data_IF_989917074545
#
_entry.id   IF_989917074545
#
_cell.length_a   1.000
_cell.length_b   1.000
_cell.length_c   1.000
_cell.angle_alpha   90.00
_cell.angle_beta   90.00
_cell.angle_gamma   90.00
#
_symmetry.space_group_name_H-M   'P 1'
#
loop_
_entity.id
_entity.type
_entity.pdbx_description
1 polymer ?
#
# COMPACT_ATOMS: atom_id res chain seq x y z
N UNK A 1 23.65 32.40 -10.18
CA UNK A 1 22.80 31.61 -9.08
C UNK A 1 21.58 30.72 -9.24
N UNK A 2 20.92 31.00 -10.08
CA UNK A 2 19.81 29.94 -10.94
C UNK A 2 20.65 28.82 -11.58
N UNK A 3 21.88 28.85 -12.12
CA UNK A 3 22.69 27.75 -12.84
C UNK A 3 23.24 27.03 -12.03
N UNK A 4 23.71 27.45 -10.75
CA UNK A 4 24.31 26.65 -9.47
C UNK A 4 22.62 25.67 -8.74
N UNK A 5 21.64 26.04 -8.67
CA UNK A 5 19.94 25.80 -8.49
C UNK A 5 19.91 24.27 -9.26
N UNK A 6 19.82 24.74 -10.53
CA UNK A 6 20.13 23.92 -11.62
C UNK A 6 21.05 22.96 -11.71
N UNK A 7 22.35 23.12 -11.99
CA UNK A 7 22.76 21.90 -11.42
C UNK A 7 22.90 21.01 -10.35
N UNK A 8 22.94 21.56 -8.97
CA UNK A 8 22.48 20.70 -7.83
C UNK A 8 21.21 19.97 -8.14
N UNK A 9 20.03 20.29 -8.53
CA UNK A 9 18.32 19.31 -9.28
C UNK A 9 19.15 18.99 -9.98
N UNK A 10 20.07 19.20 -11.50
CA UNK A 10 20.21 18.26 -12.12
C UNK A 10 21.52 16.76 -11.50
N UNK A 11 22.35 17.27 -10.91
CA UNK A 11 23.24 15.99 -10.07
C UNK A 11 22.32 15.00 -9.07
N UNK A 12 21.35 15.60 -8.56
CA UNK A 12 20.05 15.23 -8.07
C UNK A 12 19.00 14.39 -8.81
N UNK A 13 18.40 14.71 -9.83
CA UNK A 13 17.33 13.46 -10.40
C UNK A 13 18.33 12.59 -11.29
N UNK A 14 19.74 12.46 -11.40
CA UNK A 14 20.42 10.90 -12.17
C UNK A 14 20.83 10.55 -10.63
N UNK A 15 21.06 10.72 -9.60
CA UNK A 15 21.05 10.00 -8.17
C UNK A 15 19.82 9.71 -8.39
N UNK A 16 18.81 10.10 -8.01
CA UNK A 16 17.13 9.97 -7.83
C UNK A 16 16.37 9.08 -8.56
N UNK A 17 16.93 8.91 -9.79
CA UNK A 17 16.75 8.05 -10.95
C UNK A 17 17.31 6.83 -10.99
N UNK A 18 18.83 6.46 -10.20
CA UNK A 18 19.70 5.29 -10.04
C UNK A 18 19.03 4.82 -8.43
N UNK A 19 18.75 5.74 -7.45
CA UNK A 19 17.62 5.20 -6.60
C UNK A 19 16.92 4.10 -6.34
N UNK A 20 15.86 4.91 -7.42
CA UNK A 20 14.48 4.30 -7.93
C UNK A 20 14.61 3.32 -8.82
N UNK A 21 15.72 3.27 -9.74
CA UNK A 21 16.01 2.18 -10.09
C UNK A 21 16.63 0.64 -9.11
N UNK A 22 17.50 0.86 -8.22
CA UNK A 22 17.88 -0.23 -7.33
C UNK A 22 17.04 -0.12 -7.38
N UNK A 23 15.82 0.50 -6.12
CA UNK A 23 14.75 0.24 -5.92
C UNK A 23 13.50 -0.78 -6.50
N UNK A 24 13.55 -0.11 -7.62
CA UNK A 24 12.69 -1.23 -8.89
C UNK A 24 13.50 -2.95 -9.11
N UNK A 25 14.75 -2.97 -8.75
CA UNK A 25 15.45 -3.64 -8.70
C UNK A 25 15.16 -4.88 -8.15
N UNK A 26 14.97 -4.06 -6.55
CA UNK A 26 15.13 -4.83 -5.73
C UNK A 26 13.80 -5.20 -4.88
N UNK A 27 12.69 -4.50 -5.56
CA UNK A 27 11.24 -5.00 -5.25
C UNK A 27 10.80 -6.08 -6.12
N UNK A 28 10.80 -5.82 -7.24
CA UNK A 28 11.02 -7.09 -8.28
C UNK A 28 11.62 -8.55 -7.63
N UNK A 29 12.82 -8.25 -7.57
CA UNK A 29 13.86 -9.43 -6.83
C UNK A 29 13.12 -10.02 -6.06
N UNK A 30 12.86 -8.90 -4.63
CA UNK A 30 12.05 -10.05 -3.76
C UNK A 30 10.57 -10.35 -4.06
N UNK A 31 10.08 -9.83 -4.88
CA UNK A 31 8.31 -10.47 -5.52
C UNK A 31 8.30 -11.69 -5.88
N UNK A 32 9.70 -11.99 -6.56
CA UNK A 32 10.03 -13.22 -7.29
C UNK A 32 10.26 -14.53 -6.30
N UNK A 33 10.58 -14.08 -4.90
CA UNK A 33 10.85 -14.71 -3.81
C UNK A 33 9.64 -14.91 -3.26
N UNK A 34 9.27 -14.10 -2.57
CA UNK A 34 8.56 -13.48 -1.48
C UNK A 34 7.70 -12.13 -1.52
N UNK A 35 6.30 -12.37 -1.90
CA UNK A 35 5.65 -11.18 -2.40
C UNK A 35 5.45 -10.36 -0.78
N UNK A 36 4.99 -11.14 0.14
CA UNK A 36 5.39 -10.22 1.34
C UNK A 36 6.34 -9.25 1.76
N UNK A 37 7.98 -9.71 1.41
CA UNK A 37 8.94 -8.99 1.62
C UNK A 37 9.17 -8.06 0.96
N UNK A 38 8.90 -7.99 -0.46
CA UNK A 38 8.73 -6.86 -1.36
C UNK A 38 7.72 -5.98 -1.21
N UNK A 39 6.43 -6.15 -0.56
CA UNK A 39 5.38 -5.26 -0.18
C UNK A 39 6.05 -4.58 1.17
N UNK A 40 6.83 -4.89 1.87
CA UNK A 40 7.34 -4.65 3.23
C UNK A 40 8.75 -3.47 3.38
N UNK A 41 8.99 -3.79 1.45
CA UNK A 41 10.29 -3.32 1.17
C UNK A 41 9.90 -1.86 0.64
N UNK A 42 8.38 -1.80 -0.04
CA UNK A 42 7.78 -0.98 -0.92
C UNK A 42 7.31 0.39 0.69
N UNK A 43 7.00 -0.02 1.40
CA UNK A 43 6.67 0.83 2.49
C UNK A 43 7.80 1.11 3.07
N UNK A 44 8.86 0.14 3.39
CA UNK A 44 10.39 0.46 3.85
C UNK A 44 11.21 2.01 3.14
N UNK A 45 10.88 1.43 2.48
CA UNK A 45 11.34 2.87 1.04
C UNK A 45 11.12 4.10 1.21
N UNK A 46 9.21 4.03 1.32
CA UNK A 46 8.27 4.96 1.98
C UNK A 46 8.90 5.85 3.06
N UNK A 47 9.27 5.20 3.85
CA UNK A 47 9.67 5.82 5.36
C UNK A 47 11.29 6.45 5.18
N UNK A 48 11.73 5.84 4.66
CA UNK A 48 13.12 6.19 4.41
C UNK A 48 13.37 8.05 3.66
N UNK A 49 12.08 7.83 2.65
CA UNK A 49 12.11 8.98 1.85
C UNK A 49 11.49 10.08 2.74
N UNK A 50 10.69 9.33 3.80
CA UNK A 50 10.55 10.80 4.87
C UNK A 50 11.38 10.46 5.71
N UNK A 51 12.04 10.03 5.90
CA UNK A 51 13.48 9.80 6.93
C UNK A 51 14.38 11.35 5.98
N UNK A 52 14.78 10.81 5.06
CA UNK A 52 15.96 11.45 4.43
C UNK A 52 15.04 12.74 3.34
N UNK A 53 14.11 13.23 3.39
CA UNK A 53 13.49 14.67 2.88
C UNK A 53 13.41 15.16 4.36
N UNK A 54 12.87 14.82 5.54
CA UNK A 54 13.22 15.66 6.73
C UNK A 54 14.17 16.83 7.01
N UNK A 55 15.50 16.10 6.50
CA UNK A 55 16.64 16.89 6.39
C UNK A 55 16.63 18.13 5.60
N UNK A 56 15.91 17.89 4.60
CA UNK A 56 16.16 19.56 3.87
C UNK A 56 14.92 20.68 4.13
N UNK A 57 15.02 21.65 3.87
CA UNK A 57 13.87 22.90 3.75
C UNK A 57 12.44 22.77 3.30
N UNK A 58 11.39 22.96 4.18
CA UNK A 58 10.15 22.27 3.22
C UNK A 58 9.65 22.31 2.00
N UNK A 59 10.70 23.28 1.57
CA UNK A 59 9.79 24.00 0.24
C UNK A 59 11.00 22.82 -0.50
N UNK A 60 12.44 22.23 -0.59
CA UNK A 60 13.80 21.26 -1.10
C UNK A 60 12.71 20.06 -0.96
N UNK A 61 12.36 19.36 0.45
CA UNK A 61 12.11 18.09 0.72
C UNK A 61 10.88 18.04 -0.18
N UNK A 62 9.99 19.15 -0.16
CA UNK A 62 8.49 18.86 -1.44
C UNK A 62 8.91 18.69 -2.54
N UNK A 63 9.72 18.86 -3.02
CA UNK A 63 10.70 19.06 -4.56
C UNK A 63 10.82 17.49 -5.11
N UNK A 64 11.64 17.43 -3.49
CA UNK A 64 12.65 16.04 -3.65
C UNK A 64 11.54 14.86 -3.75
N UNK A 65 10.49 15.12 -2.98
CA UNK A 65 9.66 14.01 -2.65
C UNK A 65 8.89 13.86 -4.05
N UNK A 66 8.14 14.94 -4.43
CA UNK A 66 7.97 15.42 -5.77
C UNK A 66 8.42 14.44 -6.80
N UNK A 67 9.55 14.84 -7.52
CA UNK A 67 10.74 14.09 -8.24
C UNK A 67 11.01 12.83 -7.86
N UNK A 68 10.95 12.45 -6.59
CA UNK A 68 11.20 10.70 -6.66
C UNK A 68 9.73 10.33 -7.00
N UNK A 69 8.64 10.72 -6.58
CA UNK A 69 7.64 10.06 -7.00
C UNK A 69 7.21 10.17 -8.20
N UNK A 70 7.45 10.99 -8.81
CA UNK A 70 7.52 11.39 -10.56
C UNK A 70 8.54 9.86 -11.33
N UNK A 71 9.34 9.66 -10.76
CA UNK A 71 10.39 8.76 -11.17
C UNK A 71 9.84 7.71 -11.27
N UNK A 72 9.56 7.24 -9.55
CA UNK A 72 8.34 5.96 -9.50
C UNK A 72 7.26 5.43 -10.24
N UNK A 73 6.85 6.83 -10.79
CA UNK A 73 5.39 6.74 -11.50
C UNK A 73 5.79 5.90 -13.07
N UNK A 74 6.87 6.53 -13.22
CA UNK A 74 7.66 6.25 -14.80
C UNK A 74 8.05 4.79 -14.97
N UNK A 75 8.58 4.48 -13.69
CA UNK A 75 8.47 2.78 -13.82
C UNK A 75 7.24 1.79 -13.52
N UNK A 76 6.63 2.30 -12.99
CA UNK A 76 4.95 1.72 -12.74
C UNK A 76 4.32 1.87 -13.77
N UNK A 77 4.47 3.13 -14.63
CA UNK A 77 3.82 2.58 -16.33
C UNK A 77 4.26 1.82 -17.29
N UNK A 78 5.96 1.75 -16.81
CA UNK A 78 6.28 1.15 -18.15
C UNK A 78 6.23 -0.28 -17.41
N UNK A 79 6.16 -0.86 -16.09
CA UNK A 79 5.68 -1.85 -15.62
C UNK A 79 4.43 -2.72 -16.40
N UNK A 80 3.24 -1.61 -16.06
CA UNK A 80 1.84 -1.74 -16.83
C UNK A 80 1.81 -2.15 -17.99
N UNK A 81 3.03 -1.78 -18.90
CA UNK A 81 2.85 -1.31 -20.31
C UNK A 81 3.39 -2.81 -20.65
N UNK A 82 4.55 -2.79 -20.56
CA UNK A 82 5.97 -4.15 -20.76
C UNK A 82 6.63 -4.44 -19.66
N UNK A 83 5.90 -5.36 -18.76
CA UNK A 83 6.63 -5.70 -17.48
C UNK A 83 7.98 -6.67 -17.91
N UNK A 84 8.15 -7.18 -18.91
CA UNK A 84 9.12 -7.86 -19.26
C UNK A 84 10.53 -7.18 -20.09
N UNK A 85 9.69 -6.28 -21.11
CA UNK A 85 11.02 -4.67 -21.19
C UNK A 85 11.90 -4.22 -19.70
N UNK A 86 10.82 -3.79 -18.90
CA UNK A 86 11.36 -2.92 -17.91
C UNK A 86 11.81 -4.33 -17.08
N UNK A 87 11.72 -5.51 -16.87
CA UNK A 87 13.03 -6.55 -16.56
C UNK A 87 14.04 -6.67 -17.22
N UNK A 88 14.07 -6.46 -18.55
CA UNK A 88 15.11 -6.33 -19.35
C UNK A 88 15.86 -5.55 -19.07
N UNK A 89 15.43 -4.12 -19.17
CA UNK A 89 16.09 -2.95 -18.44
C UNK A 89 16.98 -2.84 -17.55
N UNK A 90 16.55 -3.98 -16.48
CA UNK A 90 16.70 -3.69 -14.99
C UNK A 90 18.06 -4.68 -15.07
N UNK A 91 18.01 -5.59 -16.15
CA UNK A 91 19.08 -6.65 -15.73
C UNK A 91 18.52 -7.79 -15.37
N UNK A 92 16.94 -8.44 -15.14
CA UNK A 92 16.33 -9.13 -14.34
C UNK A 92 16.50 -10.28 -15.48
N UNK A 93 15.51 -11.73 -14.45
CA UNK A 93 14.97 -12.61 -15.41
C UNK A 93 13.54 -12.41 -15.88
N UNK A 94 13.90 -12.46 -17.37
CA UNK A 94 12.36 -12.21 -18.24
C UNK A 94 11.18 -13.61 -18.06
N UNK A 95 11.07 -13.17 -16.46
CA UNK A 95 9.80 -14.15 -15.92
C UNK A 95 9.04 -13.36 -15.45
N UNK A 96 7.85 -13.62 -14.83
CA UNK A 96 6.75 -13.47 -13.96
C UNK A 96 5.59 -12.96 -14.86
N UNK A 97 4.52 -13.03 -14.37
CA UNK A 97 3.17 -12.79 -14.84
C UNK A 97 2.71 -11.46 -14.91
N UNK A 98 2.15 -10.67 -16.04
CA UNK A 98 1.61 -8.98 -16.03
C UNK A 98 0.37 -8.92 -15.05
N UNK A 99 -0.40 -9.54 -14.70
CA UNK A 99 -1.50 -9.55 -13.08
C UNK A 99 -0.18 -9.22 -12.00
N UNK A 100 0.39 -10.21 -11.70
CA UNK A 100 1.29 -9.94 -10.63
C UNK A 100 2.45 -8.58 -10.23
N UNK A 101 2.65 -8.58 -11.40
CA UNK A 101 3.60 -6.86 -11.83
C UNK A 101 2.57 -5.80 -11.89
N UNK A 102 1.50 -5.54 -12.21
CA UNK A 102 0.34 -5.08 -12.25
C UNK A 102 0.03 -4.68 -10.41
N UNK A 103 0.06 -5.32 -9.83
CA UNK A 103 0.12 -5.19 -8.06
C UNK A 103 1.48 -4.60 -7.92
N UNK A 104 2.73 -4.99 -8.25
CA UNK A 104 3.83 -4.09 -7.51
C UNK A 104 3.84 -2.58 -8.14
N UNK A 105 3.31 -2.29 -9.59
CA UNK A 105 2.84 -1.66 -10.42
C UNK A 105 2.24 -0.03 -9.72
N UNK A 106 0.70 -1.17 -8.85
CA UNK A 106 0.04 -0.13 -8.03
C UNK A 106 0.37 0.31 -6.88
N UNK A 107 1.50 -0.71 -6.38
CA UNK A 107 2.14 -0.25 -4.98
C UNK A 107 2.65 0.66 -5.39
N UNK A 108 3.53 1.31 -6.19
CA UNK A 108 4.84 1.71 -6.57
C UNK A 108 3.64 3.12 -7.05
N UNK A 109 2.37 3.12 -7.65
CA UNK A 109 1.48 4.27 -7.97
C UNK A 109 1.61 5.31 -6.88
N UNK A 110 1.68 6.62 -7.09
CA UNK A 110 1.57 7.78 -5.95
C UNK A 110 0.42 7.72 -5.59
N UNK A 111 -0.39 8.49 -4.59
CA UNK A 111 -2.04 8.27 -3.93
C UNK A 111 -1.57 9.44 -3.47
N UNK A 112 -3.03 10.11 -3.52
CA UNK A 112 -3.12 11.78 -2.72
C UNK A 112 -3.85 11.34 -2.03
N UNK A 113 -4.52 10.35 -1.32
CA UNK A 113 -5.39 9.95 -0.26
C UNK A 113 -4.29 8.72 0.90
N UNK A 114 -4.92 9.22 1.86
CA UNK A 114 -3.67 7.90 2.81
C UNK A 114 -4.88 6.91 2.76
N UNK A 115 -4.58 5.60 2.33
CA UNK A 115 -5.58 4.28 2.50
C UNK A 115 -5.38 4.15 3.94
N UNK A 116 -4.46 4.05 4.82
CA UNK A 116 -4.47 3.85 6.15
C UNK A 116 -5.42 4.61 7.12
N UNK A 117 -5.76 6.38 6.82
CA UNK A 117 -7.03 6.46 7.61
C UNK A 117 -8.47 6.12 7.25
N UNK A 118 -8.56 6.05 6.11
CA UNK A 118 -9.85 5.38 5.59
C UNK A 118 -10.06 4.23 6.19
N UNK A 119 -9.09 3.27 6.01
CA UNK A 119 -9.44 1.97 6.91
C UNK A 119 -9.30 1.80 8.36
N UNK A 120 -8.72 2.50 9.25
CA UNK A 120 -8.76 2.89 10.08
C UNK A 120 -10.14 3.39 11.43
N UNK A 121 -10.82 4.03 10.35
CA UNK A 121 -12.12 4.33 10.42
C UNK A 121 -13.33 3.06 10.49
N UNK A 122 -12.88 2.74 9.06
CA UNK A 122 -13.42 1.13 9.42
C UNK A 122 -13.16 0.37 10.23
N UNK A 123 -12.10 0.24 10.78
CA UNK A 123 -11.66 -1.08 11.66
C UNK A 123 -12.43 -0.16 13.25
N UNK A 124 -12.23 0.85 13.44
CA UNK A 124 -12.69 1.68 14.61
C UNK A 124 -14.01 1.33 14.74
N UNK A 125 -14.84 1.50 13.59
CA UNK A 125 -16.14 1.52 13.80
C UNK A 125 -16.32 0.00 13.81
N UNK A 126 -15.90 -0.95 13.00
CA UNK A 126 -16.02 -2.33 13.30
C UNK A 126 -15.72 -2.87 14.35
N UNK A 127 -14.40 -2.59 14.93
CA UNK A 127 -13.78 -2.85 16.80
C UNK A 127 -15.00 -2.55 17.87
N UNK A 128 -15.83 -1.36 17.52
CA UNK A 128 -16.55 -0.53 18.52
C UNK A 128 -18.08 -1.42 18.48
N UNK A 129 -18.12 -2.10 17.70
CA UNK A 129 -19.92 -3.03 17.64
C UNK A 129 -20.18 -3.94 18.51
N UNK A 130 -20.97 -4.34 19.42
CA UNK A 130 -21.24 -5.45 19.89
C UNK A 130 -21.00 -6.27 19.47
N UNK A 131 -21.12 -7.39 20.29
CA UNK A 131 -20.50 -8.78 20.24
C UNK A 131 -21.58 -9.52 19.06
N UNK A 132 -21.40 -10.46 18.16
CA UNK A 132 -22.13 -11.26 17.14
C UNK A 132 -22.70 -10.62 15.90
N UNK A 133 -22.21 -8.91 15.65
CA UNK A 133 -23.14 -8.21 14.83
C UNK A 133 -22.23 -8.28 13.47
N UNK A 134 -22.50 -9.29 12.67
CA UNK A 134 -21.49 -9.75 11.33
C UNK A 134 -22.09 -8.56 10.44
N UNK A 135 -23.58 -8.83 10.35
CA UNK A 135 -23.87 -8.17 9.04
C UNK A 135 -23.88 -6.03 9.05
N UNK A 136 -23.80 -6.12 10.26
CA UNK A 136 -23.73 -4.73 10.29
C UNK A 136 -21.55 -4.15 10.23
N UNK A 137 -20.99 -5.64 10.20
CA UNK A 137 -19.89 -5.18 9.80
C UNK A 137 -19.36 -5.38 8.45
N UNK A 138 -20.23 -6.33 7.52
CA UNK A 138 -20.34 -6.31 6.20
C UNK A 138 -21.22 -5.26 5.28
N UNK A 139 -21.51 -4.16 6.02
CA UNK A 139 -22.30 -2.77 6.10
C UNK A 139 -21.48 -1.75 6.00
N UNK A 140 -20.78 -1.86 7.19
CA UNK A 140 -19.76 -1.01 7.36
C UNK A 140 -18.34 -1.06 6.32
N UNK A 141 -17.86 -2.10 5.75
CA UNK A 141 -17.53 -2.45 4.58
C UNK A 141 -18.00 -1.93 2.86
N UNK A 142 -18.86 -2.08 2.76
CA UNK A 142 -19.98 -1.85 2.11
C UNK A 142 -20.17 -0.19 1.61
N UNK A 143 -19.92 0.58 3.11
CA UNK A 143 -20.43 1.93 2.77
C UNK A 143 -18.88 2.23 2.66
N UNK A 144 -17.86 1.64 3.59
CA UNK A 144 -16.21 2.17 3.48
C UNK A 144 -15.57 2.07 1.72
N UNK A 145 -16.12 1.07 1.14
CA UNK A 145 -15.76 0.87 -0.09
C UNK A 145 -16.29 1.85 -1.11
N UNK A 146 -17.85 1.70 -1.00
CA UNK A 146 -18.99 2.95 -1.60
C UNK A 146 -18.37 4.21 -2.00
N UNK A 147 -18.06 4.85 -0.74
CA UNK A 147 -17.24 6.50 -0.13
C UNK A 147 -16.05 6.77 -0.60
N UNK A 148 -15.48 5.48 -0.20
CA UNK A 148 -13.90 5.50 -0.89
C UNK A 148 -13.71 6.05 -2.63
N UNK A 149 -14.35 4.71 -3.20
CA UNK A 149 -15.09 4.77 -5.03
C UNK A 149 -15.55 6.24 -5.08
N UNK A 150 -16.65 6.64 -4.91
CA UNK A 150 -16.90 7.95 -4.93
C UNK A 150 -15.91 8.77 -4.95
N UNK A 151 -15.41 9.32 -3.76
CA UNK A 151 -13.86 10.24 -3.28
C UNK A 151 -12.94 10.19 -4.45
N UNK A 152 -12.89 8.89 -4.79
CA UNK A 152 -11.18 8.72 -5.57
C UNK A 152 -12.32 8.44 -7.63
N UNK A 153 -13.20 8.80 -7.94
CA UNK A 153 -13.83 8.67 -8.92
C UNK A 153 -13.32 9.80 -10.12
N UNK A 154 -12.60 10.99 -9.49
CA UNK A 154 -12.27 12.00 -10.32
C UNK A 154 -10.93 11.85 -10.80
N UNK A 155 -9.82 10.63 -10.16
CA UNK A 155 -8.50 10.59 -10.25
C UNK A 155 -8.47 9.35 -10.84
N UNK A 156 -6.90 9.32 -11.35
CA UNK A 156 -6.57 8.24 -12.63
C UNK A 156 -6.85 6.51 -12.58
N UNK A 157 -7.12 5.96 -13.20
CA UNK A 157 -7.77 4.46 -12.47
C UNK A 157 -6.56 4.28 -12.25
N UNK A 158 -5.30 4.25 -12.55
CA UNK A 158 -3.64 3.80 -11.68
C UNK A 158 -3.75 3.93 -10.44
N UNK A 159 -4.72 5.27 -9.95
CA UNK A 159 -4.34 5.78 -8.57
C UNK A 159 -5.40 5.13 -7.79
N UNK A 160 -6.94 5.09 -8.11
CA UNK A 160 -8.06 4.23 -7.68
C UNK A 160 -6.85 2.61 -7.94
N UNK A 161 -6.90 1.85 -8.48
CA UNK A 161 -6.22 1.00 -8.35
C UNK A 161 -5.34 0.81 -7.40
N UNK A 162 -4.26 1.65 -7.14
CA UNK A 162 -2.74 1.63 -6.47
C UNK A 162 -3.77 1.92 -4.93
N UNK A 163 -4.77 2.81 -4.70
CA UNK A 163 -5.55 2.77 -3.57
C UNK A 163 -6.26 1.93 -2.97
N UNK A 164 -6.92 0.95 -3.90
CA UNK A 164 -7.42 -0.11 -3.38
C UNK A 164 -6.94 -1.48 -2.90
N UNK A 165 -5.51 -1.68 -3.97
CA UNK A 165 -4.44 -2.43 -3.18
C UNK A 165 -3.77 -2.53 -2.43
N UNK A 166 -3.60 -1.22 -2.22
CA UNK A 166 -2.99 -0.85 -0.67
C UNK A 166 -3.89 -0.82 0.84
N UNK A 167 -5.07 -0.82 0.42
CA UNK A 167 -6.39 -1.29 1.56
C UNK A 167 -6.68 -2.51 1.49
N UNK A 168 -6.44 -3.54 0.15
CA UNK A 168 -6.46 -4.62 0.49
C UNK A 168 -5.02 -5.44 1.46
N UNK A 169 -4.11 -5.25 1.51
CA UNK A 169 -2.74 -5.41 1.59
C UNK A 169 -2.33 -5.12 3.14
N UNK A 170 -3.09 -3.29 3.71
CA UNK A 170 -3.26 -3.18 5.10
C UNK A 170 -4.40 -3.85 5.53
N UNK A 171 -5.59 -4.07 4.81
CA UNK A 171 -6.80 -4.96 5.63
C UNK A 171 -5.79 -6.36 5.73
N UNK A 172 -5.26 -6.89 5.18
CA UNK A 172 -5.18 -8.58 5.66
C UNK A 172 -3.65 -8.51 6.20
N UNK A 173 -3.12 -6.91 6.85
CA UNK A 173 -2.24 -7.13 7.81
C UNK A 173 -3.33 -7.26 8.98
N UNK A 174 -3.81 -5.98 9.10
CA UNK A 174 -4.85 -5.79 10.09
C UNK A 174 -5.74 -7.09 11.03
N UNK A 175 -6.30 -7.69 9.65
CA UNK A 175 -7.25 -9.44 10.14
C UNK A 175 -6.17 -10.29 10.92
N UNK A 176 -5.12 -10.21 10.20
CA UNK A 176 -3.66 -11.19 10.68
C UNK A 176 -3.96 -10.61 12.49
N UNK A 177 -2.72 -9.28 12.09
CA UNK A 177 -2.97 -8.73 13.84
C UNK A 177 -4.12 -8.56 14.50
N UNK A 178 -5.59 -8.84 14.30
CA UNK A 178 -6.76 -8.96 15.18
C UNK A 178 -6.52 -10.13 15.64
N UNK A 179 -6.73 -11.20 14.65
CA UNK A 179 -6.51 -12.99 15.31
C UNK A 179 -5.48 -13.41 16.17
N UNK A 180 -3.69 -12.60 16.11
CA UNK A 180 -3.42 -13.10 16.90
C UNK A 180 -3.10 -11.84 17.99
N UNK A 181 -2.91 -10.51 17.88
CA UNK A 181 -3.13 -9.91 19.02
C UNK A 181 -4.06 -8.88 18.36
N UNK A 182 -5.64 -8.26 19.12
CA UNK A 182 -6.69 -7.50 18.80
C UNK A 182 -5.75 -6.31 19.35
N UNK A 183 -5.37 -6.06 20.82
CA UNK A 183 -4.57 -5.13 21.48
C UNK A 183 -3.77 -4.21 20.68
N UNK A 184 -3.25 -4.91 19.59
CA UNK A 184 -2.25 -4.06 18.58
C UNK A 184 -3.30 -3.69 17.83
N UNK A 185 -3.98 -3.80 17.09
CA UNK A 185 -4.97 -3.34 16.02
C UNK A 185 -5.74 -2.21 16.76
N UNK A 186 -6.09 -2.42 17.89
CA UNK A 186 -6.88 -1.14 18.78
C UNK A 186 -6.22 0.29 18.95
N UNK A 187 -5.01 -0.50 19.19
CA UNK A 187 -3.72 0.48 19.23
C UNK A 187 -3.63 1.53 18.00
N UNK A 188 -3.06 0.74 16.87
CA UNK A 188 -3.16 1.49 15.65
C UNK A 188 -4.18 2.11 15.37
N UNK A 189 -5.24 1.79 15.14
CA UNK A 189 -6.82 2.53 15.11
C UNK A 189 -7.17 3.47 16.33
N UNK A 190 -5.94 3.97 16.91
CA UNK A 190 -6.36 4.87 18.20
C UNK A 190 -7.67 4.78 19.39
N UNK A 191 -7.83 3.42 19.35
CA UNK A 191 -8.30 2.66 20.50
C UNK A 191 -7.99 2.54 21.87
N UNK A 192 -8.32 2.32 22.85
CA UNK A 192 -8.03 1.93 24.63
C UNK A 192 -7.65 0.27 24.15
N UNK A 193 -6.50 0.27 24.65
CA UNK A 193 -6.43 -1.27 24.82
C UNK A 193 -7.11 -2.18 25.55
N UNK A 194 -8.14 -3.16 25.04
CA UNK A 194 -8.96 -4.43 25.73
C UNK A 194 -7.14 -5.17 27.02
N UNK A 195 -8.07 -5.59 28.35
CA UNK A 195 -7.63 -6.07 28.91
C UNK A 195 -7.33 -7.38 27.79
N UNK A 196 -6.59 -7.93 28.50
CA UNK A 196 -6.05 -9.39 27.45
C UNK A 196 -7.08 -10.57 27.09
N UNK A 197 -8.24 -10.28 26.04
CA UNK A 197 -9.17 -11.33 26.05
C UNK A 197 -8.18 -12.55 25.48
N UNK A 198 -8.94 -13.86 26.21
CA UNK A 198 -8.51 -15.02 24.85
C UNK A 198 -8.51 -15.23 23.47
N UNK A 199 -7.32 -15.48 22.84
CA UNK A 199 -7.21 -15.39 21.98
C UNK A 199 -8.62 -16.43 20.82
N UNK A 200 -9.44 -15.90 19.94
CA UNK A 200 -10.74 -16.66 19.33
C UNK A 200 -11.67 -16.07 20.51
N UNK A 201 -11.56 -15.22 20.58
CA UNK A 201 -13.06 -14.56 21.00
C UNK A 201 -13.83 -14.90 19.40
N UNK A 202 -15.32 -14.98 19.28
CA UNK A 202 -16.06 -15.26 18.33
C UNK A 202 -16.17 -14.33 17.20
N UNK A 203 -16.11 -12.91 18.45
CA UNK A 203 -16.22 -11.28 17.69
C UNK A 203 -15.01 -11.24 17.00
N UNK A 204 -13.97 -11.49 16.87
CA UNK A 204 -12.96 -11.23 16.40
C UNK A 204 -12.60 -12.47 15.06
N UNK A 205 -13.21 -13.53 15.14
CA UNK A 205 -13.61 -14.96 13.98
C UNK A 205 -14.55 -14.25 13.09
N UNK A 206 -15.06 -13.30 13.77
CA UNK A 206 -16.45 -12.77 13.11
C UNK A 206 -16.40 -11.35 11.87
N UNK A 207 -15.66 -10.83 12.61
CA UNK A 207 -14.90 -9.65 12.05
C UNK A 207 -14.03 -10.15 10.80
N UNK A 208 -13.06 -10.75 11.32
CA UNK A 208 -11.83 -10.60 10.66
C UNK A 208 -12.45 -11.91 8.99
N UNK A 209 -13.33 -12.78 9.19
CA UNK A 209 -14.18 -13.63 8.35
C UNK A 209 -14.80 -12.67 7.02
N UNK A 210 -15.48 -11.95 8.08
CA UNK A 210 -16.83 -11.08 7.30
C UNK A 210 -15.76 -9.84 6.25
N UNK A 211 -14.53 -9.38 6.89
CA UNK A 211 -13.90 -8.68 6.19
C UNK A 211 -12.75 -9.39 5.30
N UNK A 212 -12.56 -10.63 5.43
CA UNK A 212 -11.92 -11.22 4.39
C UNK A 212 -13.04 -12.12 3.12
N UNK A 213 -14.65 -12.25 3.35
CA UNK A 213 -15.54 -12.42 2.69
C UNK A 213 -15.57 -11.26 1.45
N UNK A 214 -15.79 -10.43 2.23
CA UNK A 214 -16.14 -8.76 1.41
C UNK A 214 -15.11 -8.28 0.60
N UNK A 215 -14.02 -8.74 1.03
CA UNK A 215 -12.41 -8.70 -0.19
C UNK A 215 -12.64 -9.31 -0.94
N UNK A 216 -12.87 -10.66 -0.75
CA UNK A 216 -12.74 -11.45 -1.71
C UNK A 216 -13.89 -11.06 -2.86
N UNK A 217 -14.82 -10.96 -2.58
CA UNK A 217 -16.14 -10.53 -3.19
C UNK A 217 -15.70 -9.28 -4.12
N UNK A 218 -15.24 -8.53 -3.77
CA UNK A 218 -14.64 -7.21 -4.23
C UNK A 218 -13.67 -7.30 -5.47
N UNK A 219 -13.82 -8.22 -6.06
CA UNK A 219 -11.83 -8.61 -6.79
C UNK A 219 -10.58 -8.84 -6.29
N UNK A 220 -10.70 -8.35 -5.07
CA UNK A 220 -8.88 -8.35 -4.56
C UNK A 220 -8.50 -9.79 -4.08
N UNK A 221 -9.79 -10.77 -4.34
CA UNK A 221 -9.30 -11.99 -3.91
C UNK A 221 -8.07 -12.66 -5.21
N UNK A 222 -7.41 -12.03 -6.11
CA UNK A 222 -6.64 -12.50 -6.81
C UNK A 222 -5.12 -11.80 -5.68
N UNK A 223 -5.46 -10.86 -4.47
CA UNK A 223 -3.99 -10.23 -4.19
C UNK A 223 -3.95 -11.20 -3.07
N UNK A 224 -5.45 -11.59 -2.42
CA UNK A 224 -4.96 -12.52 -0.86
C UNK A 224 -4.62 -13.92 -1.74
N UNK A 225 -4.62 -14.13 -2.58
CA UNK A 225 -4.27 -15.34 -3.29
C UNK A 225 -2.39 -15.50 -3.11
N UNK A 226 -1.82 -14.81 -3.42
CA UNK A 226 -0.75 -14.03 -3.86
C UNK A 226 0.55 -13.92 -2.59
N UNK A 227 -0.76 -13.71 -1.56
CA UNK A 227 -0.21 -13.37 0.22
C UNK A 227 -0.59 -15.03 1.34
N UNK A 228 -1.04 -15.98 0.67
CA UNK A 228 -1.35 -17.21 1.34
C UNK A 228 -0.59 -18.54 0.98
#
# INVERSE_FOLDING_TARGET
MAEAILDMIMTDIAEIEDLVERHWRTIITLFDVDPNVAVSEIFAFENRMVEWTSTYSPNDAHILQATIQSVREGFAKRCRQDHLELRRDLGLSLKGDQRTMNILANLETPILLNPETYLHDFWRRAISLPPGQKQKVAQLWTEFYASSQQKLSSFPQEEQDAFFTRIAILNETYMKNYQTNPSLVRQIVGLPAEPPRSPGSQIGEAIVKTAVDATVGGGLSALFRLFR
#
